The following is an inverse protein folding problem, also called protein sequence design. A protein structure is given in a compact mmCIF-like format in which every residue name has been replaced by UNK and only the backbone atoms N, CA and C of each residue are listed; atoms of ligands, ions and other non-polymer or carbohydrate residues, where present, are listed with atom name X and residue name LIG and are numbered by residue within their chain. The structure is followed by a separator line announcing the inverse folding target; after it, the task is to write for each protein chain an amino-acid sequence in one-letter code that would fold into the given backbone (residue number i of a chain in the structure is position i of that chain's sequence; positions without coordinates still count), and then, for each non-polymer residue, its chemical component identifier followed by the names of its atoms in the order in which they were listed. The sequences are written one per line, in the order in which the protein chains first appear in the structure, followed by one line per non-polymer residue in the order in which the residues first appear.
data_IF_522301903275
#
_entry.id   IF_522301903275
#
_cell.length_a   1.000
_cell.length_b   1.000
_cell.length_c   1.000
_cell.angle_alpha   90.00
_cell.angle_beta   90.00
_cell.angle_gamma   90.00
#
_symmetry.space_group_name_H-M   'P 1'
#
loop_
_entity.id
_entity.type
_entity.pdbx_description
1 polymer ?
#
# COMPACT_ATOMS: atom_id res chain seq x y z
N UNK A 1 17.40 31.63 25.81
CA UNK A 1 16.64 30.91 24.99
C UNK A 1 15.50 30.92 25.35
N UNK A 2 14.22 31.69 24.92
CA UNK A 2 13.02 31.82 25.72
C UNK A 2 11.89 30.53 25.06
N UNK A 3 11.30 30.34 26.43
CA UNK A 3 10.65 29.05 25.93
C UNK A 3 9.37 29.42 24.57
N UNK A 4 9.00 30.92 24.15
CA UNK A 4 8.08 31.06 23.13
C UNK A 4 8.89 30.72 21.95
N UNK A 5 10.24 31.40 21.80
CA UNK A 5 10.81 30.60 20.46
C UNK A 5 10.88 29.44 20.12
N UNK A 6 11.17 28.72 21.60
CA UNK A 6 11.25 26.87 21.15
C UNK A 6 10.05 27.02 20.73
N UNK A 7 8.41 27.13 21.56
CA UNK A 7 7.25 26.99 21.44
C UNK A 7 6.58 27.28 19.87
N UNK A 8 7.27 28.45 19.35
CA UNK A 8 7.48 28.97 18.30
C UNK A 8 8.33 28.31 16.50
N UNK A 9 9.04 27.48 17.30
CA UNK A 9 10.32 26.82 15.92
C UNK A 9 9.04 25.56 16.04
N UNK A 10 8.74 25.05 17.09
CA UNK A 10 8.49 23.52 17.05
C UNK A 10 7.46 23.55 16.41
N UNK A 11 6.44 24.48 16.28
CA UNK A 11 5.23 24.82 16.01
C UNK A 11 5.26 24.75 14.63
N UNK A 12 5.62 25.59 13.99
CA UNK A 12 6.56 26.13 12.71
C UNK A 12 6.76 25.35 11.63
N UNK A 13 7.85 24.30 12.39
CA UNK A 13 8.60 23.57 11.47
C UNK A 13 8.93 22.08 11.88
N UNK A 14 9.01 22.05 12.59
CA UNK A 14 8.96 20.32 13.33
C UNK A 14 7.72 19.74 13.28
N UNK A 15 6.42 20.33 13.76
CA UNK A 15 5.00 19.24 13.51
C UNK A 15 4.73 19.42 11.68
N UNK A 16 4.75 20.21 11.30
CA UNK A 16 4.53 19.71 10.02
C UNK A 16 5.49 19.24 9.01
N UNK A 17 6.97 19.14 9.33
CA UNK A 17 7.55 17.90 9.13
C UNK A 17 7.56 16.57 9.55
N UNK A 18 7.27 16.72 10.95
CA UNK A 18 6.80 15.10 11.36
C UNK A 18 5.59 14.44 10.48
N UNK A 19 4.68 15.51 10.35
CA UNK A 19 3.56 15.46 9.83
C UNK A 19 4.00 14.98 8.31
N UNK A 20 4.43 15.56 7.59
CA UNK A 20 4.88 15.15 5.99
C UNK A 20 5.29 13.56 5.94
N UNK A 21 6.46 13.36 7.13
CA UNK A 21 7.28 12.33 7.11
C UNK A 21 6.46 10.81 7.31
N UNK A 22 4.99 11.25 8.50
CA UNK A 22 4.06 10.04 8.90
C UNK A 22 3.65 9.67 7.39
N UNK A 23 2.79 10.97 6.47
CA UNK A 23 2.22 10.76 5.80
C UNK A 23 2.90 9.88 4.77
N UNK A 24 4.42 9.90 4.19
CA UNK A 24 5.13 9.32 3.87
C UNK A 24 5.07 7.89 4.13
N UNK A 25 5.63 7.29 5.18
CA UNK A 25 5.71 6.36 6.06
C UNK A 25 4.55 5.57 5.35
N UNK A 26 3.52 6.00 5.90
CA UNK A 26 1.90 5.67 6.21
C UNK A 26 1.36 5.21 4.55
N UNK A 27 1.74 5.99 3.36
CA UNK A 27 1.42 5.78 1.99
C UNK A 27 2.36 4.24 1.89
N UNK A 28 3.76 4.33 1.91
CA UNK A 28 4.59 3.38 2.06
C UNK A 28 4.09 2.06 2.57
N UNK A 29 3.38 1.97 3.53
CA UNK A 29 2.47 0.73 4.45
C UNK A 29 0.93 0.83 3.67
N UNK A 30 0.59 1.44 3.54
CA UNK A 30 -0.82 1.54 2.97
C UNK A 30 -0.69 0.62 1.85
N UNK A 31 -0.04 1.58 0.25
CA UNK A 31 -0.10 1.01 -1.09
C UNK A 31 -0.08 -0.68 -0.85
N UNK A 32 1.26 -1.02 -0.47
CA UNK A 32 1.59 -2.48 -0.58
C UNK A 32 0.21 -3.76 0.51
N UNK A 33 0.11 -3.02 1.82
CA UNK A 33 -0.83 -3.69 2.39
C UNK A 33 -2.70 -3.59 1.53
N UNK A 34 -2.79 -2.44 1.04
CA UNK A 34 -4.00 -2.55 -0.14
C UNK A 34 -3.73 -3.62 -1.22
N UNK A 35 -2.76 -3.32 -1.62
CA UNK A 35 -2.61 -4.49 -2.89
C UNK A 35 -2.45 -5.86 -2.38
N UNK A 36 -2.27 -6.30 -0.89
CA UNK A 36 -2.80 -7.27 -0.54
C UNK A 36 -4.02 -7.88 -0.45
N UNK A 37 -5.43 -6.61 -0.33
CA UNK A 37 -6.46 -6.88 0.20
C UNK A 37 -7.38 -7.55 -1.17
N UNK A 38 -6.44 -7.25 -2.62
CA UNK A 38 -7.39 -7.57 -3.49
C UNK A 38 -6.16 -8.65 -4.30
N UNK A 39 -4.51 -9.22 -3.88
CA UNK A 39 -4.26 -10.15 -4.70
C UNK A 39 -4.80 -11.58 -4.43
N UNK A 40 -5.56 -11.98 -3.89
CA UNK A 40 -6.57 -13.20 -3.80
C UNK A 40 -7.48 -12.89 -5.12
N UNK A 41 -8.09 -11.82 -6.10
CA UNK A 41 -8.90 -12.12 -7.14
C UNK A 41 -8.25 -11.92 -8.43
N UNK A 42 -6.77 -11.16 -7.97
CA UNK A 42 -6.02 -11.11 -9.85
C UNK A 42 -4.54 -11.90 -10.15
N UNK A 43 -4.60 -12.37 -8.50
CA UNK A 43 -3.42 -13.84 -8.66
C UNK A 43 -3.60 -15.03 -8.00
N UNK A 44 -2.83 -15.88 -9.15
CA UNK A 44 -3.17 -17.29 -8.48
C UNK A 44 -1.89 -17.46 -7.30
N UNK A 45 -2.08 -16.89 -6.28
CA UNK A 45 -1.03 -16.79 -5.34
C UNK A 45 -0.63 -18.08 -4.82
N UNK A 46 0.50 -18.55 -4.99
CA UNK A 46 1.34 -19.50 -4.70
C UNK A 46 1.20 -20.62 -5.45
N UNK A 47 0.95 -20.55 -6.70
CA UNK A 47 1.14 -21.65 -7.84
C UNK A 47 2.23 -21.29 -8.56
N UNK A 48 3.15 -21.83 -8.77
CA UNK A 48 4.33 -22.20 -9.26
C UNK A 48 4.19 -22.35 -11.15
N UNK A 49 4.40 -21.49 -11.94
CA UNK A 49 4.60 -20.89 -13.45
C UNK A 49 5.64 -22.25 -13.56
N UNK A 50 5.43 -23.57 -13.80
CA UNK A 50 6.22 -24.09 -15.04
C UNK A 50 6.37 -23.88 -16.60
N UNK A 51 7.48 -23.62 -17.72
CA UNK A 51 7.87 -23.91 -18.62
C UNK A 51 8.24 -25.57 -18.87
N UNK A 52 7.73 -25.67 -20.19
CA UNK A 52 7.97 -26.88 -20.96
C UNK A 52 8.24 -26.86 -22.26
N UNK A 53 9.08 -27.33 -22.96
CA UNK A 53 10.22 -26.84 -24.04
C UNK A 53 9.72 -28.00 -24.86
N UNK A 54 9.74 -27.92 -26.47
CA UNK A 54 9.45 -28.76 -27.13
C UNK A 54 10.89 -29.81 -27.12
N UNK A 55 10.29 -31.02 -27.88
CA UNK A 55 10.73 -31.64 -28.09
C UNK A 55 12.30 -31.45 -28.60
N UNK A 56 12.37 -30.48 -29.69
CA UNK A 56 12.98 -30.25 -30.91
C UNK A 56 14.25 -29.07 -29.44
N UNK A 57 13.84 -28.54 -29.14
CA UNK A 57 14.63 -28.00 -28.01
C UNK A 57 14.96 -28.58 -26.93
N UNK A 58 14.51 -28.97 -26.44
CA UNK A 58 14.67 -30.73 -25.51
C UNK A 58 16.23 -31.34 -25.64
N UNK A 59 16.15 -31.79 -27.22
CA UNK A 59 17.10 -32.39 -27.43
C UNK A 59 18.11 -31.55 -27.81
N UNK A 60 18.21 -29.97 -27.82
CA UNK A 60 19.55 -29.36 -27.44
C UNK A 60 19.86 -29.15 -26.05
N UNK A 61 18.98 -29.03 -25.38
CA UNK A 61 19.11 -28.80 -23.39
C UNK A 61 20.28 -30.10 -23.13
N UNK A 62 19.51 -31.48 -23.69
CA UNK A 62 20.09 -32.81 -23.15
C UNK A 62 20.67 -33.25 -24.11
N UNK A 63 21.36 -32.50 -24.80
CA UNK A 63 22.69 -33.18 -25.46
C UNK A 63 24.15 -33.17 -24.82
N UNK A 64 25.08 -34.00 -25.49
CA UNK A 64 26.38 -34.01 -24.81
C UNK A 64 26.87 -32.92 -24.11
N UNK A 65 27.34 -33.28 -22.68
CA UNK A 65 27.70 -32.47 -21.79
C UNK A 65 26.60 -31.63 -20.94
N UNK A 66 25.46 -31.83 -21.15
CA UNK A 66 24.32 -31.76 -20.44
C UNK A 66 24.48 -31.78 -19.01
N UNK A 67 23.84 -31.15 -18.11
CA UNK A 67 23.73 -31.46 -16.49
C UNK A 67 22.95 -32.59 -16.33
N UNK A 68 23.15 -33.30 -15.41
CA UNK A 68 22.38 -34.41 -15.22
C UNK A 68 20.94 -34.12 -14.59
N UNK A 69 19.76 -33.80 -15.63
CA UNK A 69 18.68 -33.37 -15.08
C UNK A 69 17.68 -35.21 -14.74
N UNK A 70 17.20 -34.86 -13.68
CA UNK A 70 15.85 -36.05 -13.03
C UNK A 70 14.59 -36.13 -14.31
N UNK A 71 14.83 -37.48 -14.46
CA UNK A 71 13.87 -38.11 -15.47
C UNK A 71 12.57 -38.58 -15.17
N UNK A 72 11.09 -38.07 -15.29
CA UNK A 72 9.76 -38.48 -14.58
C UNK A 72 9.32 -38.98 -16.09
N UNK A 73 8.65 -39.69 -15.51
CA UNK A 73 7.30 -39.95 -16.48
C UNK A 73 6.02 -39.46 -16.36
N UNK A 74 5.20 -38.65 -17.38
CA UNK A 74 4.10 -38.13 -16.84
C UNK A 74 3.14 -39.02 -16.05
N UNK A 75 3.13 -40.09 -15.75
CA UNK A 75 2.24 -40.58 -14.97
C UNK A 75 2.33 -40.67 -13.70
N UNK A 76 4.12 -40.46 -13.58
CA UNK A 76 4.48 -40.10 -12.01
C UNK A 76 4.11 -38.63 -11.76
N UNK A 77 3.71 -37.74 -12.43
CA UNK A 77 2.82 -36.48 -12.16
C UNK A 77 1.90 -36.68 -11.24
N UNK A 78 1.53 -35.49 -10.27
CA UNK A 78 0.07 -35.46 -9.91
C UNK A 78 -0.28 -35.14 -10.81
N UNK A 79 -1.92 -34.91 -10.44
CA UNK A 79 -2.84 -34.41 -11.21
C UNK A 79 -2.74 -32.86 -11.54
N UNK A 80 -2.55 -31.95 -10.79
CA UNK A 80 -1.97 -30.47 -10.56
C UNK A 80 -0.91 -30.49 -11.81
N UNK A 81 0.24 -31.38 -11.79
CA UNK A 81 1.52 -31.21 -12.37
C UNK A 81 1.14 -31.71 -13.41
N UNK A 82 0.66 -32.81 -13.66
CA UNK A 82 0.22 -33.51 -15.31
C UNK A 82 -0.61 -31.95 -15.97
N UNK A 83 -2.30 -31.63 -15.57
CA UNK A 83 -2.70 -30.63 -15.99
C UNK A 83 -2.19 -29.25 -16.67
N UNK A 84 -1.19 -28.78 -15.64
CA UNK A 84 -0.30 -27.66 -15.90
C UNK A 84 0.98 -28.16 -17.06
N UNK A 85 1.34 -29.74 -17.12
CA UNK A 85 2.17 -29.36 -18.31
C UNK A 85 1.39 -29.57 -19.41
N UNK A 86 0.48 -30.34 -19.63
CA UNK A 86 -0.49 -30.59 -20.90
C UNK A 86 -1.23 -29.19 -21.19
N UNK A 87 -1.63 -28.59 -20.24
CA UNK A 87 -1.89 -27.06 -20.69
C UNK A 87 -0.36 -25.85 -21.16
N UNK A 88 0.19 -26.54 -20.51
CA UNK A 88 2.29 -25.95 -21.03
C UNK A 88 2.28 -26.31 -22.55
N UNK A 89 2.41 -27.53 -22.82
CA UNK A 89 2.29 -27.89 -24.21
C UNK A 89 1.24 -27.14 -25.31
N UNK A 90 0.29 -26.52 -25.00
CA UNK A 90 -0.88 -25.79 -26.19
C UNK A 90 -0.39 -24.33 -25.63
N UNK A 91 0.24 -23.94 -24.39
CA UNK A 91 0.50 -22.76 -24.27
C UNK A 91 0.84 -21.68 -25.46
N UNK A 92 0.76 -20.57 -26.12
CA UNK A 92 1.72 -20.12 -27.06
C UNK A 92 3.17 -19.67 -26.32
N UNK A 93 3.60 -19.81 -25.46
CA UNK A 93 4.68 -19.43 -24.38
C UNK A 93 5.13 -20.73 -23.78
N UNK A 94 4.66 -22.12 -24.33
CA UNK A 94 5.19 -22.92 -23.34
C UNK A 94 4.66 -22.99 -21.66
N UNK A 95 4.48 -22.40 -21.36
CA UNK A 95 3.90 -22.04 -19.46
C UNK A 95 2.33 -21.85 -19.11
N UNK A 96 2.53 -22.56 -17.81
CA UNK A 96 1.07 -22.66 -17.25
C UNK A 96 1.27 -22.63 -15.73
N UNK A 97 0.52 -22.58 -14.94
CA UNK A 97 0.43 -22.51 -13.56
C UNK A 97 0.49 -24.15 -13.01
N UNK A 98 0.88 -24.13 -12.19
CA UNK A 98 1.01 -25.69 -11.26
C UNK A 98 -0.29 -25.39 -10.25
N UNK A 99 -1.97 -25.89 -10.14
CA UNK A 99 -2.49 -25.32 -9.43
C UNK A 99 -3.22 -26.46 -8.40
N UNK A 100 -2.29 -26.72 -6.91
CA UNK A 100 -2.42 -27.87 -6.23
C UNK A 100 -1.21 -28.27 -5.58
N UNK A 101 -1.35 -29.77 -5.34
CA UNK A 101 -0.36 -30.71 -4.92
C UNK A 101 1.07 -30.62 -6.11
N UNK A 102 2.23 -29.85 -5.36
CA UNK A 102 3.59 -30.10 -6.54
C UNK A 102 4.57 -30.74 -5.97
N UNK A 103 4.08 -32.83 -5.85
CA UNK A 103 5.88 -32.98 -4.91
C UNK A 103 6.30 -33.06 -5.55
N UNK A 104 6.47 -33.08 -7.05
CA UNK A 104 7.84 -33.23 -7.78
C UNK A 104 8.71 -31.77 -7.81
N UNK A 105 8.46 -31.03 -6.87
CA UNK A 105 8.64 -29.05 -7.30
C UNK A 105 10.40 -29.29 -7.36
N UNK A 106 11.19 -30.02 -6.41
CA UNK A 106 12.75 -30.00 -6.45
C UNK A 106 12.94 -30.63 -7.98
N UNK A 107 12.52 -31.40 -8.66
CA UNK A 107 12.92 -31.94 -9.69
C UNK A 107 13.12 -30.62 -10.98
N UNK A 108 11.59 -29.71 -11.02
CA UNK A 108 11.33 -28.94 -11.74
C UNK A 108 12.18 -28.12 -11.22
N UNK A 109 12.85 -27.59 -9.97
CA UNK A 109 13.93 -26.32 -9.96
C UNK A 109 15.01 -26.65 -10.37
N UNK A 110 15.39 -28.05 -10.40
CA UNK A 110 16.64 -28.37 -10.84
C UNK A 110 16.73 -28.28 -12.32
N UNK A 111 15.37 -28.52 -12.81
CA UNK A 111 15.00 -28.97 -14.54
C UNK A 111 14.88 -30.77 -14.31
N UNK A 112 13.47 -30.66 -15.08
CA UNK A 112 13.33 -32.41 -15.08
C UNK A 112 13.20 -32.56 -16.77
N UNK A 113 13.14 -33.85 -17.23
CA UNK A 113 13.26 -33.97 -18.57
C UNK A 113 11.52 -35.37 -18.21
N UNK A 114 10.85 -34.76 -19.00
CA UNK A 114 9.29 -35.21 -18.59
C UNK A 114 9.32 -36.30 -20.12
N UNK A 115 9.26 -37.56 -20.29
CA UNK A 115 8.72 -38.68 -21.01
C UNK A 115 7.05 -38.19 -20.98
N UNK A 116 6.64 -38.33 -22.24
CA UNK A 116 5.08 -38.23 -22.74
C UNK A 116 5.43 -37.96 -24.18
N UNK A 117 3.96 -39.20 -24.46
CA UNK A 117 3.57 -40.14 -25.80
C UNK A 117 5.02 -40.47 -26.46
N UNK A 118 6.29 -40.83 -25.75
CA UNK A 118 7.77 -41.39 -26.35
C UNK A 118 8.35 -40.45 -26.53
N UNK A 119 8.05 -38.81 -26.41
CA UNK A 119 8.72 -37.78 -26.63
C UNK A 119 9.35 -37.60 -25.27
N UNK A 120 10.39 -36.46 -25.34
CA UNK A 120 10.96 -35.91 -24.26
C UNK A 120 10.80 -34.77 -24.41
N UNK A 121 10.24 -34.21 -22.70
CA UNK A 121 10.11 -32.75 -22.91
C UNK A 121 10.94 -32.33 -21.62
N UNK A 122 11.81 -31.07 -21.99
CA UNK A 122 12.27 -30.65 -20.76
C UNK A 122 11.83 -29.39 -19.83
N UNK A 123 10.77 -29.39 -18.65
CA UNK A 123 10.18 -28.63 -18.16
C UNK A 123 10.99 -28.01 -16.95
N UNK A 124 11.00 -27.32 -16.29
CA UNK A 124 11.56 -26.26 -15.30
C UNK A 124 10.41 -24.87 -15.11
N UNK A 125 10.35 -24.64 -13.67
CA UNK A 125 9.95 -23.80 -13.01
C UNK A 125 10.46 -22.64 -13.50
N UNK A 126 9.69 -21.54 -13.74
CA UNK A 126 10.13 -19.81 -14.08
C UNK A 126 9.62 -18.91 -13.86
N UNK A 127 8.42 -18.96 -12.67
CA UNK A 127 8.29 -18.12 -11.44
C UNK A 127 7.48 -19.24 -10.46
N UNK A 128 8.39 -18.71 -9.39
CA UNK A 128 7.85 -18.97 -7.96
C UNK A 128 6.13 -18.46 -7.32
N UNK A 129 5.67 -17.54 -8.41
CA UNK A 129 4.52 -16.49 -8.07
C UNK A 129 4.50 -16.41 -6.34
N UNK A 130 6.17 -15.53 -6.20
CA UNK A 130 5.90 -15.51 -4.60
C UNK A 130 4.61 -14.38 -3.97
N UNK A 131 3.43 -14.77 -3.24
CA UNK A 131 3.31 -14.04 -2.57
C UNK A 131 3.66 -12.99 -1.50
N UNK A 132 3.40 -11.67 -2.42
CA UNK A 132 4.05 -10.30 -1.01
C UNK A 132 3.37 -10.84 0.21
N UNK A 133 3.67 -11.21 1.47
CA UNK A 133 3.40 -11.46 2.51
C UNK A 133 3.24 -10.13 2.97
N UNK A 134 2.17 -9.24 3.38
CA UNK A 134 2.09 -7.75 3.94
C UNK A 134 1.87 -8.10 5.54
N UNK A 135 3.02 -7.54 6.15
CA UNK A 135 1.92 -7.25 7.61
C UNK A 135 0.67 -7.14 7.92
N UNK A 136 0.19 -8.10 8.20
CA UNK A 136 -1.96 -7.73 8.54
C UNK A 136 -1.71 -6.21 9.33
N UNK A 137 -0.98 -5.64 10.07
CA UNK A 137 -1.42 -4.44 10.40
C UNK A 137 -0.70 -3.02 9.55
N UNK A 138 0.02 -3.50 8.68
CA UNK A 138 0.63 -2.05 7.90
C UNK A 138 -0.30 -1.64 6.94
N UNK A 139 -1.48 -2.23 6.52
CA UNK A 139 -2.50 -0.73 5.94
C UNK A 139 -3.32 -0.11 7.12
N UNK A 140 -3.83 -0.79 8.33
CA UNK A 140 -4.24 -0.11 9.34
C UNK A 140 -3.65 1.11 9.72
N UNK A 141 -2.10 0.66 9.98
CA UNK A 141 -1.21 1.57 10.80
C UNK A 141 -0.81 2.54 9.73
N UNK A 142 -0.88 1.87 8.65
CA UNK A 142 0.02 2.98 6.95
C UNK A 142 -1.44 4.34 7.34
N UNK A 143 -2.78 3.76 7.49
CA UNK A 143 -3.90 4.49 6.74
C UNK A 143 -3.70 5.63 8.42
N UNK A 144 -3.69 5.28 9.29
CA UNK A 144 -3.25 5.90 10.95
C UNK A 144 -2.20 6.55 11.05
N UNK A 145 -1.20 6.40 10.08
CA UNK A 145 0.27 6.94 10.53
C UNK A 145 -0.23 8.29 9.19
N UNK A 146 -1.05 8.54 7.92
CA UNK A 146 -1.18 9.21 7.10
C UNK A 146 -2.70 9.99 8.21
N UNK A 147 -3.91 9.87 7.96
CA UNK A 147 -4.82 10.58 9.09
C UNK A 147 -3.89 11.18 10.50
N UNK A 148 -3.01 11.12 10.93
CA UNK A 148 -1.99 11.36 12.50
C UNK A 148 -1.12 12.51 11.45
N UNK A 149 -0.33 12.57 10.36
CA UNK A 149 0.16 13.18 9.77
C UNK A 149 -0.48 14.25 9.07
N UNK A 150 -1.97 14.04 8.59
CA UNK A 150 -2.33 15.29 8.05
C UNK A 150 -2.86 16.25 9.01
N UNK A 151 -3.27 15.94 10.13
CA UNK A 151 -3.37 16.64 11.43
C UNK A 151 -2.38 17.25 11.37
N UNK A 152 -1.17 16.89 11.86
CA UNK A 152 -0.12 17.61 12.50
C UNK A 152 0.30 19.01 11.39
N UNK A 153 -0.32 18.51 9.87
CA UNK A 153 0.38 19.42 8.94
C UNK A 153 -0.88 20.47 8.95
N UNK A 154 -2.31 19.95 9.45
CA UNK A 154 -3.50 21.19 9.60
C UNK A 154 -3.54 21.50 10.88
N UNK A 155 -3.16 21.24 11.81
CA UNK A 155 -2.99 22.01 13.23
C UNK A 155 -2.14 23.47 13.12
N UNK A 156 -1.25 23.54 12.49
CA UNK A 156 -0.90 24.88 13.10
C UNK A 156 -1.41 26.34 11.95
N UNK A 157 -1.94 25.79 10.88
CA UNK A 157 -3.17 27.15 10.28
C UNK A 157 -4.43 27.06 10.60
N UNK A 158 -5.12 26.19 10.86
CA UNK A 158 -6.45 25.84 11.88
C UNK A 158 -6.49 26.63 13.03
N UNK A 159 -5.33 26.68 13.99
CA UNK A 159 -4.95 27.43 15.27
C UNK A 159 -5.22 28.99 15.21
N UNK A 160 -3.99 29.12 14.08
CA UNK A 160 -4.38 30.52 13.82
C UNK A 160 -5.68 31.33 13.22
N UNK A 161 -6.54 30.40 12.41
CA UNK A 161 -7.75 30.33 11.76
C UNK A 161 -8.71 30.52 13.12
N UNK A 162 -8.50 29.74 14.25
CA UNK A 162 -9.53 29.92 15.57
C UNK A 162 -9.27 31.29 16.16
N UNK A 163 -7.69 31.54 16.63
CA UNK A 163 -7.39 32.40 17.54
C UNK A 163 -7.70 33.36 16.67
N UNK A 164 -7.83 33.92 15.07
CA UNK A 164 -8.91 34.92 14.86
C UNK A 164 -10.09 35.18 14.94
N UNK A 165 -10.75 33.91 14.62
CA UNK A 165 -12.25 34.25 15.05
C UNK A 165 -12.61 34.44 16.30
N UNK A 166 -12.11 33.85 17.08
CA UNK A 166 -12.16 34.22 18.74
C UNK A 166 -11.95 35.92 18.85
N UNK A 167 -10.58 36.21 18.28
CA UNK A 167 -10.79 37.80 18.02
C UNK A 167 -11.50 38.52 18.03
N UNK A 168 -12.04 38.42 16.19
CA UNK A 168 -12.76 39.07 15.86
C UNK A 168 -14.32 38.98 16.44
N UNK A 169 -14.93 37.46 17.47
CA UNK A 169 -16.12 37.71 18.16
C UNK A 169 -15.71 38.24 19.21
N UNK A 170 -14.49 38.81 19.99
CA UNK A 170 -14.44 39.30 20.99
C UNK A 170 -14.20 40.84 21.05
N UNK A 171 -13.66 41.30 19.94
CA UNK A 171 -14.00 43.24 19.31
C UNK A 171 -15.52 43.53 19.30
N UNK A 172 -16.20 42.24 18.94
CA UNK A 172 -17.78 42.66 18.68
C UNK A 172 -18.45 43.02 19.63
N UNK A 173 -17.96 42.11 20.59
CA UNK A 173 -18.86 42.05 22.39
C UNK A 173 -18.58 42.98 22.95
N UNK A 174 -17.01 43.79 22.77
CA UNK A 174 -17.23 45.08 23.60
C UNK A 174 -17.26 46.13 22.66
N UNK A 175 -17.41 46.11 21.68
CA UNK A 175 -18.29 47.48 20.41
C UNK A 175 -19.54 47.56 21.42
N UNK A 176 -19.91 46.19 20.81
CA UNK A 176 -21.51 46.13 21.39
C UNK A 176 -21.77 47.05 23.03
N UNK A 177 -20.51 46.38 23.78
CA UNK A 177 -21.19 47.44 25.21
C UNK A 177 -20.46 48.91 25.10
N UNK A 178 -19.30 49.24 24.77
CA UNK A 178 -19.03 50.59 24.54
C UNK A 178 -20.07 51.47 23.86
N UNK A 179 -21.04 50.98 23.23
CA UNK A 179 -22.05 51.42 22.34
C UNK A 179 -23.66 51.97 23.08
N UNK A 180 -23.56 51.11 24.13
CA UNK A 180 -24.66 50.49 24.83
C UNK A 180 -24.50 51.80 26.00
N UNK A 181 -23.39 51.96 26.71
CA UNK A 181 -23.29 53.21 27.38
C UNK A 181 -22.97 54.78 27.28
N UNK A 182 -22.79 55.08 25.33
CA UNK A 182 -23.03 56.19 25.19
C UNK A 182 -24.73 56.76 24.65
N UNK A 183 -25.10 55.50 24.72
CA UNK A 183 -26.65 56.46 24.51
C UNK A 183 -27.49 56.47 25.80
N UNK A 184 -26.80 56.07 26.95
CA UNK A 184 -27.38 56.20 28.12
C UNK A 184 -27.29 57.89 28.89
N UNK A 185 -25.72 58.31 28.36
CA UNK A 185 -25.54 59.64 28.81
C UNK A 185 -26.45 60.75 28.35
N UNK A 186 -26.56 61.09 27.14
CA UNK A 186 -27.10 61.65 26.29
C UNK A 186 -28.97 62.09 26.58
N UNK A 187 -29.61 60.99 26.99
CA UNK A 187 -30.96 60.78 27.49
C UNK A 187 -31.29 61.45 28.60
N UNK A 188 -30.10 61.74 29.89
CA UNK A 188 -30.37 62.28 30.78
C UNK A 188 -29.66 63.64 30.84
N UNK A 189 -29.08 64.66 29.69
CA UNK A 189 -29.22 65.91 29.47
C UNK A 189 -30.34 66.68 28.48
N UNK A 190 -30.91 65.75 28.11
CA UNK A 190 -32.57 66.39 27.26
C UNK A 190 -33.77 66.53 28.27
N UNK A 191 -33.92 66.10 29.68
CA UNK A 191 -34.45 66.35 30.86
C UNK A 191 -34.39 67.00 31.50
N UNK A 192 -33.45 67.99 31.36
CA UNK A 192 -33.03 69.25 32.44
C UNK A 192 -33.42 70.25 32.08
N UNK A 193 -33.54 70.64 30.54
CA UNK A 193 -33.98 71.85 29.97
C UNK A 193 -35.59 72.30 29.70
N UNK A 194 -36.83 70.60 29.78
CA UNK A 194 -37.52 71.27 29.49
C UNK A 194 -38.98 71.38 30.96
N UNK A 195 -37.92 72.20 31.97
CA UNK A 195 -38.42 72.65 33.44
C UNK A 195 -38.24 74.12 33.79
N UNK A 196 -37.94 74.76 32.44
CA UNK A 196 -37.67 76.91 33.27
C UNK A 196 -38.83 77.18 32.00
#
# INVERSE_FOLDING_TARGET
MSDDEATSTLFTYVAPFVGVLLIAVGIAGAVPGGYALVQDELRDCGSPTIAVESPERTADIVGDGAPQFDRLDVEALSAAEREAFEEALTAPRGEAHVDGAFPNRAAFERGAVITYEGERYYATIVAENTCFTAPSLGFPLGVFAIGLGTVCVLMPPLYRRLVRLERESRVDLTATETGADADSDESSRGRAEENR
#
